data_IF_378250800733
#
_entry.id   IF_378250800733
#
_cell.length_a   1.000
_cell.length_b   1.000
_cell.length_c   1.000
_cell.angle_alpha   90.00
_cell.angle_beta   90.00
_cell.angle_gamma   90.00
#
_symmetry.space_group_name_H-M   'P 1'
#
loop_
_entity.id
_entity.type
_entity.pdbx_description
1 polymer ?
#
# COMPACT_ATOMS: atom_id res chain seq x y z
N UNK A 1 -15.03 -0.31 -29.35
CA UNK A 1 -15.92 0.64 -28.58
C UNK A 1 -14.89 2.02 -28.20
N UNK A 2 -15.08 3.03 -28.73
CA UNK A 2 -14.35 4.10 -28.79
C UNK A 2 -14.65 4.74 -27.50
N UNK A 3 -13.71 5.36 -26.53
CA UNK A 3 -13.78 6.28 -25.28
C UNK A 3 -13.96 7.64 -25.76
N UNK A 4 -14.85 8.77 -25.63
CA UNK A 4 -15.05 10.05 -26.09
C UNK A 4 -14.20 10.71 -25.72
N UNK A 5 -13.44 11.47 -25.81
CA UNK A 5 -12.50 12.07 -25.78
C UNK A 5 -12.92 13.58 -24.74
N UNK A 6 -14.47 14.01 -25.00
CA UNK A 6 -14.96 14.71 -23.81
C UNK A 6 -15.37 13.68 -22.65
N UNK A 7 -15.46 12.44 -21.95
CA UNK A 7 -15.68 11.83 -20.92
C UNK A 7 -14.18 11.43 -20.46
N UNK A 8 -13.29 11.58 -21.20
CA UNK A 8 -11.55 11.37 -20.74
C UNK A 8 -11.19 12.75 -19.97
N UNK A 9 -11.54 14.10 -20.22
CA UNK A 9 -11.42 15.58 -20.03
C UNK A 9 -12.08 15.63 -18.95
N UNK A 10 -13.73 15.11 -18.95
CA UNK A 10 -14.15 15.27 -17.81
C UNK A 10 -13.97 14.35 -16.18
N UNK A 11 -13.16 13.23 -16.53
CA UNK A 11 -12.58 12.22 -15.59
C UNK A 11 -11.50 12.60 -15.20
N UNK A 12 -10.27 13.59 -16.31
CA UNK A 12 -9.26 13.70 -15.56
C UNK A 12 -9.02 14.60 -15.06
N UNK A 13 -9.54 15.83 -15.61
CA UNK A 13 -10.20 17.23 -15.20
C UNK A 13 -10.21 17.33 -14.02
N UNK A 14 -11.59 16.45 -13.71
CA UNK A 14 -12.74 17.11 -12.17
C UNK A 14 -11.62 16.03 -11.62
N UNK A 15 -10.64 14.98 -11.46
CA UNK A 15 -10.30 14.46 -10.33
C UNK A 15 -8.75 15.31 -9.83
N UNK A 16 -8.47 15.66 -11.16
CA UNK A 16 -7.00 16.51 -10.86
C UNK A 16 -7.59 18.18 -10.38
N UNK A 17 -8.70 18.61 -10.61
CA UNK A 17 -9.39 20.09 -9.95
C UNK A 17 -9.74 19.02 -8.49
N UNK A 18 -9.89 18.34 -8.02
CA UNK A 18 -10.75 18.15 -7.02
C UNK A 18 -9.46 17.53 -5.80
N UNK A 19 -8.30 16.82 -6.50
CA UNK A 19 -6.92 16.91 -5.83
C UNK A 19 -5.88 18.47 -5.73
N UNK A 20 -6.08 19.02 -7.06
CA UNK A 20 -5.59 20.57 -6.49
C UNK A 20 -5.98 21.62 -5.10
N UNK A 21 -7.64 21.06 -4.95
CA UNK A 21 -8.32 21.88 -4.29
C UNK A 21 -8.33 20.73 -2.62
N UNK A 22 -8.06 19.81 -2.89
CA UNK A 22 -7.53 19.43 -1.55
C UNK A 22 -6.50 19.33 -1.16
N UNK A 23 -4.76 19.62 -2.36
CA UNK A 23 -3.84 19.90 -1.99
C UNK A 23 -3.45 21.17 -1.37
N UNK A 24 -4.24 22.59 -1.41
CA UNK A 24 -4.61 23.61 -1.69
C UNK A 24 -5.08 24.00 0.13
N UNK A 25 -5.99 23.39 0.64
CA UNK A 25 -6.66 22.79 1.54
C UNK A 25 -5.46 22.27 2.99
N UNK A 26 -4.88 21.04 2.47
CA UNK A 26 -3.66 20.31 3.14
C UNK A 26 -2.76 21.69 3.42
N UNK A 27 -2.69 22.57 2.33
CA UNK A 27 -1.55 23.52 2.27
C UNK A 27 -1.90 24.31 3.56
N UNK A 28 -2.95 25.15 3.43
CA UNK A 28 -3.36 25.72 4.89
C UNK A 28 -3.58 25.38 5.88
N UNK A 29 -4.53 24.15 5.68
CA UNK A 29 -3.93 23.42 7.08
C UNK A 29 -2.62 23.00 7.83
N UNK A 30 -1.61 23.00 7.36
CA UNK A 30 -0.59 22.84 7.68
C UNK A 30 0.17 24.35 8.11
N UNK A 31 -0.27 24.96 7.53
CA UNK A 31 0.34 26.85 7.98
C UNK A 31 -0.95 26.84 8.97
N UNK A 32 -1.16 26.17 9.36
CA UNK A 32 -2.58 26.86 10.20
C UNK A 32 -1.46 26.10 11.66
N UNK A 33 -1.09 24.42 11.25
CA UNK A 33 -0.59 23.51 11.95
C UNK A 33 0.59 24.45 12.70
N UNK A 34 0.87 24.82 12.17
CA UNK A 34 2.59 25.38 12.25
C UNK A 34 2.47 26.77 12.99
N UNK A 35 1.63 27.54 12.97
CA UNK A 35 1.62 29.04 13.17
C UNK A 35 0.92 28.64 14.82
N UNK A 36 0.07 27.66 15.18
CA UNK A 36 -0.88 27.21 16.67
C UNK A 36 0.38 26.37 17.12
N UNK A 37 1.29 25.61 16.77
CA UNK A 37 2.28 25.16 17.26
C UNK A 37 3.12 25.84 17.49
N UNK A 38 3.48 27.14 16.62
CA UNK A 38 4.34 28.05 17.68
C UNK A 38 3.92 28.66 18.73
N UNK A 39 2.54 29.51 18.19
CA UNK A 39 2.02 29.90 19.40
C UNK A 39 1.78 29.11 20.83
N UNK A 40 1.72 27.64 20.67
CA UNK A 40 1.19 27.16 22.10
C UNK A 40 2.75 26.52 22.37
N UNK A 41 3.56 26.74 21.69
CA UNK A 41 5.23 26.59 22.69
C UNK A 41 5.04 24.78 22.28
N UNK A 42 4.53 24.39 21.61
CA UNK A 42 4.49 23.15 21.31
C UNK A 42 5.81 22.19 20.42
N UNK A 43 6.10 23.56 19.38
CA UNK A 43 7.40 23.16 18.67
C UNK A 43 8.52 23.55 19.54
N UNK A 44 8.51 24.20 20.92
CA UNK A 44 9.78 24.50 21.70
C UNK A 44 9.98 23.19 22.81
N UNK A 45 9.08 22.32 22.71
CA UNK A 45 8.37 21.07 23.37
C UNK A 45 8.99 20.11 22.71
N UNK A 46 8.80 20.28 21.50
CA UNK A 46 8.81 18.55 20.57
C UNK A 46 10.81 19.05 20.02
N UNK A 47 11.08 20.05 19.92
CA UNK A 47 12.69 20.26 20.15
C UNK A 47 13.52 20.45 21.41
N UNK A 48 12.86 20.34 22.38
CA UNK A 48 13.51 19.67 23.72
C UNK A 48 13.46 18.14 23.63
N UNK A 49 12.58 17.53 23.31
CA UNK A 49 12.29 16.58 22.69
C UNK A 49 13.13 15.38 21.92
N UNK A 50 13.46 16.32 20.95
CA UNK A 50 14.93 16.07 20.24
C UNK A 50 15.76 15.60 20.66
N UNK A 51 16.09 16.39 21.72
CA UNK A 51 17.46 16.09 22.56
C UNK A 51 17.81 15.20 23.58
N UNK A 52 16.50 14.55 24.27
CA UNK A 52 16.17 14.14 24.85
C UNK A 52 16.20 12.05 24.41
N UNK A 53 16.81 11.67 24.34
CA UNK A 53 16.90 9.73 24.01
C UNK A 53 15.66 9.07 24.46
N UNK A 54 14.24 9.17 24.58
CA UNK A 54 13.61 8.32 25.49
C UNK A 54 13.14 7.97 24.07
N UNK A 55 12.48 6.48 24.50
CA UNK A 55 11.58 5.48 24.04
C UNK A 55 11.57 5.40 22.79
N UNK A 56 11.71 4.20 21.86
CA UNK A 56 11.37 4.43 20.82
C UNK A 56 10.28 5.14 20.13
N UNK A 57 10.26 5.65 18.97
CA UNK A 57 8.94 6.94 18.85
C UNK A 57 8.37 6.79 17.62
N UNK A 58 7.21 6.05 17.90
CA UNK A 58 6.10 6.00 16.45
C UNK A 58 5.17 7.13 17.22
N UNK A 59 4.73 8.13 15.89
CA UNK A 59 4.17 8.90 15.89
C UNK A 59 2.11 8.79 14.96
N UNK A 60 0.99 8.20 16.30
CA UNK A 60 -0.29 8.38 15.93
C UNK A 60 -0.50 9.95 15.05
N UNK A 61 -1.09 9.62 14.12
CA UNK A 61 -1.57 10.67 13.20
C UNK A 61 -2.78 10.88 12.95
N UNK A 62 -3.89 11.60 14.11
CA UNK A 62 -5.46 11.15 13.46
C UNK A 62 -6.16 12.13 12.06
N UNK A 63 -6.29 11.13 11.44
CA UNK A 63 -6.93 11.65 9.90
C UNK A 63 -8.07 12.67 10.19
N UNK A 64 -7.93 13.62 9.47
CA UNK A 64 -9.03 14.42 9.35
C UNK A 64 -9.98 14.41 8.12
N UNK A 65 -8.94 14.37 6.51
CA UNK A 65 -9.79 13.91 5.75
C UNK A 65 -8.53 13.49 4.64
N UNK A 66 -9.06 12.98 3.62
CA UNK A 66 -8.50 12.18 2.52
C UNK A 66 -8.49 12.50 1.29
N UNK A 67 -7.70 12.84 0.18
CA UNK A 67 -8.26 12.39 -1.01
C UNK A 67 -7.09 11.93 -1.75
N UNK A 68 -7.56 10.70 -2.71
CA UNK A 68 -6.78 10.16 -3.37
C UNK A 68 -6.75 10.18 -5.00
N UNK A 69 -5.97 11.11 -6.05
CA UNK A 69 -5.94 11.54 -7.29
C UNK A 69 -7.01 9.68 -8.01
N UNK A 70 -5.52 8.49 -7.65
CA UNK A 70 -6.26 7.33 -8.45
C UNK A 70 -5.47 6.25 -7.21
N UNK A 71 -6.11 5.35 -7.36
CA UNK A 71 -5.76 4.15 -6.00
C UNK A 71 -4.82 3.25 -6.99
N UNK A 72 -4.41 3.41 -8.17
CA UNK A 72 -3.10 2.67 -8.52
C UNK A 72 -1.90 2.91 -8.33
N UNK A 73 -2.07 4.71 -8.34
CA UNK A 73 -0.55 5.28 -7.82
C UNK A 73 -0.85 4.84 -6.24
N UNK A 74 1.03 5.12 -6.28
CA UNK A 74 1.56 4.63 -4.54
C UNK A 74 1.03 5.63 -3.84
N UNK A 75 0.46 5.21 -2.62
CA UNK A 75 0.16 6.12 -1.28
C UNK A 75 1.39 6.83 -0.59
N UNK A 76 0.74 8.04 -0.21
CA UNK A 76 1.89 9.03 0.51
C UNK A 76 0.97 9.95 1.45
N UNK A 77 2.02 10.21 2.32
CA UNK A 77 1.52 11.44 3.57
C UNK A 77 0.62 12.62 2.75
N UNK A 78 0.94 12.93 1.49
CA UNK A 78 0.43 13.69 0.99
C UNK A 78 -1.14 13.57 0.46
N UNK A 79 -1.56 12.22 0.79
CA UNK A 79 -3.21 12.24 0.33
C UNK A 79 -3.89 12.37 1.48
N UNK A 80 -3.53 12.28 2.98
CA UNK A 80 -4.31 13.04 3.81
C UNK A 80 -3.86 14.32 4.43
N UNK A 81 -4.75 14.99 5.42
CA UNK A 81 -4.92 16.09 6.53
C UNK A 81 -5.09 15.21 7.73
N UNK A 82 -3.93 15.48 8.57
CA UNK A 82 -3.83 14.86 9.72
C UNK A 82 -3.64 15.71 10.84
N UNK A 83 -3.79 15.30 11.88
CA UNK A 83 -3.63 16.13 13.38
C UNK A 83 -2.61 15.27 14.10
N UNK A 84 -1.61 15.53 14.66
CA UNK A 84 -0.51 14.60 15.79
C UNK A 84 -1.34 14.50 17.00
N UNK A 85 -1.85 13.45 17.01
CA UNK A 85 -2.72 12.51 18.18
C UNK A 85 -1.77 12.48 19.59
N UNK A 86 -0.44 11.34 19.68
CA UNK A 86 0.10 11.34 20.48
C UNK A 86 1.57 10.51 20.14
N UNK A 87 2.17 10.38 20.95
CA UNK A 87 3.42 9.06 20.64
C UNK A 87 3.26 8.01 20.91
N UNK A 88 3.59 6.71 20.50
CA UNK A 88 3.38 5.75 21.08
C UNK A 88 4.28 4.78 20.66
N UNK A 89 4.60 3.54 21.65
CA UNK A 89 5.49 2.41 21.20
C UNK A 89 5.37 1.63 20.39
N UNK A 90 6.49 1.96 19.37
CA UNK A 90 6.65 1.13 18.23
C UNK A 90 5.91 -0.48 17.91
N UNK A 91 5.98 -1.26 19.24
CA UNK A 91 5.46 -2.47 19.50
C UNK A 91 3.42 -2.62 19.22
N UNK A 92 2.99 -1.46 19.63
CA UNK A 92 1.97 -1.24 19.79
C UNK A 92 1.35 -2.03 18.06
N UNK A 93 2.06 -1.76 16.90
CA UNK A 93 1.80 -2.21 15.86
C UNK A 93 1.50 -3.35 15.46
N UNK A 94 2.40 -3.92 16.22
CA UNK A 94 2.56 -5.88 16.57
C UNK A 94 1.15 -6.39 17.73
N UNK A 95 1.22 -5.80 18.56
CA UNK A 95 0.58 -6.01 19.49
C UNK A 95 -1.29 -5.95 19.45
N UNK A 96 -1.64 -5.47 18.15
CA UNK A 96 -3.11 -4.84 17.70
C UNK A 96 -3.55 -5.46 16.35
N UNK A 97 -4.41 -6.20 16.34
CA UNK A 97 -5.01 -6.56 14.93
C UNK A 97 -5.48 -5.74 14.37
N UNK A 98 -6.10 -4.39 14.83
CA UNK A 98 -6.80 -3.71 14.25
C UNK A 98 -5.84 -2.69 13.35
N UNK A 99 -4.50 -2.59 13.75
CA UNK A 99 -3.48 -1.99 12.82
C UNK A 99 -2.73 -3.01 11.86
N UNK A 100 -2.56 -2.05 10.61
CA UNK A 100 -1.69 -2.93 9.18
C UNK A 100 -0.92 -1.99 8.99
N UNK A 101 -0.12 -2.51 8.18
CA UNK A 101 0.87 -2.01 7.42
C UNK A 101 0.32 -1.48 6.07
N UNK A 102 0.82 -0.42 5.99
CA UNK A 102 -0.14 0.89 4.20
C UNK A 102 0.46 0.60 3.61
N UNK A 103 1.89 1.70 3.97
CA UNK A 103 2.92 1.98 2.45
C UNK A 103 4.43 1.95 3.47
N UNK A 104 5.34 1.94 2.60
CA UNK A 104 6.71 2.59 3.16
C UNK A 104 6.87 4.12 2.81
N UNK A 105 6.92 5.27 2.45
CA UNK A 105 7.15 6.30 2.13
C UNK A 105 9.08 6.75 1.86
N UNK A 106 9.39 5.90 0.90
CA UNK A 106 10.96 6.21 0.70
C UNK A 106 11.19 7.75 0.64
N UNK A 107 10.78 8.75 0.43
CA UNK A 107 10.79 10.23 0.53
C UNK A 107 11.34 10.35 2.25
N UNK A 108 10.70 10.21 2.97
CA UNK A 108 10.68 10.36 4.12
C UNK A 108 11.37 8.93 5.24
N UNK A 109 11.52 8.28 4.42
CA UNK A 109 12.29 6.82 5.44
C UNK A 109 11.79 6.64 6.34
N UNK A 110 10.43 6.53 6.20
CA UNK A 110 9.11 6.02 7.20
C UNK A 110 8.30 4.68 6.63
N UNK A 111 7.96 3.82 7.68
CA UNK A 111 7.04 2.93 7.53
C UNK A 111 5.88 3.61 8.47
N UNK A 112 4.15 3.64 7.54
CA UNK A 112 3.19 3.73 7.35
C UNK A 112 2.35 2.73 7.79
N UNK A 113 1.43 2.40 9.35
CA UNK A 113 0.54 1.58 9.25
C UNK A 113 -0.88 2.46 9.70
N UNK A 114 -1.93 2.28 8.76
CA UNK A 114 -2.99 2.33 9.15
C UNK A 114 -3.74 1.63 10.45
N UNK A 115 -4.57 2.61 11.04
CA UNK A 115 -4.93 1.97 12.32
C UNK A 115 -6.73 1.90 12.68
N UNK A 116 -7.80 0.87 12.84
CA UNK A 116 -8.90 0.94 12.49
C UNK A 116 -9.45 1.19 13.71
N UNK A 117 -10.75 0.86 13.64
CA UNK A 117 -11.46 0.75 14.54
C UNK A 117 -11.16 -0.71 15.50
N UNK A 118 -11.45 -0.57 17.04
CA UNK A 118 -11.02 -1.94 17.64
C UNK A 118 -11.90 -3.03 17.22
N UNK A 119 -11.58 -4.47 16.58
CA UNK A 119 -12.10 -5.40 16.14
C UNK A 119 -12.08 -5.15 14.90
N UNK A 120 -11.69 -4.24 14.23
CA UNK A 120 -11.67 -3.99 12.85
C UNK A 120 -10.33 -4.93 12.12
N UNK A 121 -10.68 -5.66 11.11
CA UNK A 121 -9.28 -5.78 10.29
C UNK A 121 -8.77 -5.79 9.02
N UNK A 122 -8.32 -4.85 9.22
CA UNK A 122 -8.61 -3.52 8.10
C UNK A 122 -7.66 -4.57 6.87
N UNK A 123 -7.22 -6.14 6.82
CA UNK A 123 -6.32 -6.89 5.80
C UNK A 123 -7.57 -8.05 5.44
N UNK A 124 -8.79 -8.05 5.98
CA UNK A 124 -9.97 -8.79 5.87
C UNK A 124 -10.70 -8.05 4.58
N UNK A 125 -11.42 -8.92 3.79
CA UNK A 125 -11.96 -8.47 2.98
C UNK A 125 -13.87 -7.81 2.80
N UNK A 126 -14.06 -8.41 4.32
CA UNK A 126 -15.29 -7.19 5.20
C UNK A 126 -15.11 -5.88 4.78
N UNK A 127 -13.82 -5.30 4.91
CA UNK A 127 -13.37 -4.13 4.92
C UNK A 127 -13.47 -2.98 3.62
N UNK A 128 -12.64 -3.83 2.51
CA UNK A 128 -12.21 -3.96 0.94
C UNK A 128 -11.92 -4.87 0.61
N UNK A 129 -12.13 -5.41 -0.75
CA UNK A 129 -11.33 -6.10 -1.16
C UNK A 129 -10.23 -5.90 -1.75
N UNK A 130 -9.54 -5.02 -1.29
CA UNK A 130 -8.01 -4.45 -1.04
C UNK A 130 -7.53 -3.98 0.04
N UNK A 131 -6.37 -4.05 0.15
CA UNK A 131 -5.85 -3.97 1.82
C UNK A 131 -5.93 -2.45 1.70
N UNK A 132 -5.12 -2.07 0.49
CA UNK A 132 -5.14 -0.47 0.24
C UNK A 132 -6.12 0.46 0.66
N UNK A 133 -7.39 -0.24 -0.09
CA UNK A 133 -8.19 0.34 -0.16
C UNK A 133 -9.19 0.89 1.17
N UNK A 134 -9.36 -0.81 1.82
CA UNK A 134 -9.57 -0.78 2.95
C UNK A 134 -8.86 0.08 4.04
N UNK A 135 -7.44 -0.15 3.98
CA UNK A 135 -7.14 1.56 4.76
C UNK A 135 -7.09 2.87 4.31
N UNK A 136 -7.38 2.99 3.48
CA UNK A 136 -8.24 4.83 2.86
C UNK A 136 -8.94 4.85 3.49
N UNK A 137 -9.94 4.15 3.57
CA UNK A 137 -11.34 3.68 3.92
C UNK A 137 -11.52 4.35 5.23
N UNK A 138 -10.88 2.93 6.00
CA UNK A 138 -11.53 2.74 7.63
C UNK A 138 -10.26 3.32 8.60
N UNK A 139 -8.89 3.95 8.56
CA UNK A 139 -8.50 3.93 9.06
C UNK A 139 -8.83 5.19 9.67
N UNK A 140 -8.80 5.60 10.92
CA UNK A 140 -8.55 6.24 11.87
C UNK A 140 -7.86 7.22 12.12
N UNK A 141 -6.35 6.59 12.52
CA UNK A 141 -5.45 7.28 12.26
C UNK A 141 -4.22 6.47 11.48
N UNK A 142 -3.01 7.10 11.29
CA UNK A 142 -2.24 6.67 10.50
C UNK A 142 -0.82 6.49 12.15
N UNK A 143 -0.22 5.43 11.82
CA UNK A 143 1.09 5.31 12.20
C UNK A 143 2.22 5.22 11.88
N UNK A 144 3.22 6.13 12.40
CA UNK A 144 4.07 6.69 10.97
C UNK A 144 5.36 6.39 11.75
N UNK A 145 6.32 5.57 11.72
CA UNK A 145 7.81 5.59 12.42
C UNK A 145 8.65 5.69 11.22
N UNK A 146 10.03 5.46 11.84
CA UNK A 146 11.08 5.97 11.02
C UNK A 146 11.49 4.10 10.20
N UNK A 147 11.94 3.90 8.99
CA UNK A 147 12.07 2.59 8.45
C UNK A 147 13.07 2.01 9.48
N UNK A 148 14.40 2.82 9.98
CA UNK A 148 14.98 1.98 11.45
C UNK A 148 14.14 1.31 12.23
N UNK A 149 13.25 1.92 13.00
CA UNK A 149 12.34 1.44 14.00
C UNK A 149 11.42 0.36 13.40
N UNK A 150 11.08 0.52 12.53
CA UNK A 150 10.60 -1.02 11.63
C UNK A 150 11.05 -2.09 11.53
N UNK A 151 11.74 -2.25 11.30
CA UNK A 151 13.00 -3.12 11.06
C UNK A 151 13.61 -3.72 12.15
N UNK A 152 13.80 -2.91 13.74
CA UNK A 152 13.94 -3.09 15.15
C UNK A 152 12.29 -4.23 15.13
N UNK A 153 11.31 -3.43 14.78
CA UNK A 153 10.08 -4.21 15.61
C UNK A 153 10.19 -5.36 14.86
N UNK A 154 10.60 -5.43 13.56
CA UNK A 154 10.03 -6.96 12.82
C UNK A 154 11.46 -7.65 13.07
N UNK A 155 12.21 -7.05 13.50
CA UNK A 155 13.09 -8.27 14.21
C UNK A 155 13.26 -8.86 14.98
N UNK A 156 12.11 -8.43 15.99
CA UNK A 156 11.65 -9.38 17.53
C UNK A 156 10.77 -9.91 16.79
N UNK A 157 9.94 -10.07 15.84
CA UNK A 157 9.33 -11.33 15.44
C UNK A 157 9.98 -12.31 15.34
N UNK A 158 9.09 -13.64 14.97
CA UNK A 158 9.81 -14.86 14.65
C UNK A 158 9.62 -14.97 12.85
N UNK A 159 10.86 -15.36 11.98
CA UNK A 159 9.77 -16.19 11.24
C UNK A 159 9.11 -17.23 10.58
N UNK A 160 8.55 -16.97 9.88
CA UNK A 160 7.13 -17.69 9.49
C UNK A 160 7.34 -19.45 9.39
N UNK A 161 6.62 -20.32 10.27
CA UNK A 161 6.71 -21.47 9.87
C UNK A 161 5.77 -21.96 8.85
N UNK A 162 4.74 -21.33 8.71
CA UNK A 162 3.63 -22.12 8.46
C UNK A 162 4.15 -21.66 6.46
N UNK A 163 3.24 -22.59 6.19
CA UNK A 163 3.42 -21.91 4.23
C UNK A 163 2.96 -20.59 3.91
N UNK A 164 3.88 -19.77 3.39
CA UNK A 164 3.96 -19.32 2.63
C UNK A 164 4.00 -19.00 1.07
N UNK A 165 2.67 -18.19 0.35
CA UNK A 165 2.30 -18.43 -0.68
C UNK A 165 2.36 -17.29 -1.10
N UNK A 166 3.00 -16.85 -2.68
CA UNK A 166 2.93 -15.72 -3.70
C UNK A 166 2.08 -15.82 -4.63
N UNK A 167 1.12 -14.94 -4.82
CA UNK A 167 0.33 -15.47 -6.25
C UNK A 167 0.10 -14.05 -7.12
N UNK A 168 1.20 -14.68 -8.08
CA UNK A 168 0.98 -13.88 -9.53
C UNK A 168 0.04 -13.69 -9.98
N UNK A 169 -0.77 -12.62 -11.06
CA UNK A 169 -1.80 -11.76 -11.46
C UNK A 169 -1.34 -10.93 -12.71
N UNK A 170 -2.17 -11.19 -14.22
CA UNK A 170 -2.25 -10.24 -15.00
C UNK A 170 -2.91 -8.75 -14.48
N UNK A 171 -3.64 -8.93 -13.46
CA UNK A 171 -4.93 -7.69 -13.48
C UNK A 171 -5.82 -8.48 -14.07
N UNK A 172 -6.90 -7.84 -13.24
CA UNK A 172 -7.83 -8.37 -13.82
C UNK A 172 -8.70 -10.02 -14.52
N UNK A 173 -7.92 -10.55 -13.59
CA UNK A 173 -7.94 -12.55 -13.88
C UNK A 173 -8.78 -12.95 -12.88
N UNK A 174 -9.26 -12.33 -12.15
CA UNK A 174 -10.10 -12.62 -10.48
C UNK A 174 -9.38 -13.25 -9.50
N UNK A 175 -8.09 -12.61 -9.71
CA UNK A 175 -7.08 -12.75 -8.42
C UNK A 175 -7.76 -12.45 -6.94
N UNK A 176 -8.39 -11.33 -7.05
CA UNK A 176 -9.12 -10.92 -5.75
C UNK A 176 -10.23 -11.56 -5.14
N UNK A 177 -11.11 -12.20 -5.93
CA UNK A 177 -11.93 -13.37 -5.36
C UNK A 177 -11.44 -14.52 -5.29
N UNK A 178 -10.08 -15.16 -5.65
CA UNK A 178 -9.35 -16.13 -5.59
C UNK A 178 -8.62 -15.53 -3.71
N UNK A 179 -8.49 -14.67 -3.37
CA UNK A 179 -7.87 -14.03 -1.77
C UNK A 179 -8.94 -14.41 -1.57
N UNK A 180 -10.08 -13.72 -1.39
CA UNK A 180 -11.46 -14.16 -0.61
C UNK A 180 -11.74 -15.28 -0.49
N UNK A 181 -11.63 -16.19 -1.36
CA UNK A 181 -11.84 -17.32 -1.20
C UNK A 181 -11.00 -18.29 -0.37
N UNK A 182 -9.77 -17.64 -0.32
CA UNK A 182 -8.87 -18.19 0.99
C UNK A 182 -9.42 -17.81 2.40
N UNK A 183 -9.75 -16.04 2.19
CA UNK A 183 -10.55 -15.91 3.18
C UNK A 183 -10.83 -16.78 4.21
N UNK A 184 -12.27 -17.17 3.47
CA UNK A 184 -13.53 -18.11 3.93
C UNK A 184 -12.91 -19.09 4.40
N UNK A 185 -12.29 -19.67 4.26
CA UNK A 185 -11.67 -20.84 5.13
C UNK A 185 -11.46 -20.70 6.77
N UNK A 186 -10.78 -18.86 6.88
CA UNK A 186 -10.62 -19.04 8.26
C UNK A 186 -9.63 -19.70 8.65
N UNK A 187 -8.66 -19.96 8.02
CA UNK A 187 -7.35 -20.68 8.36
C UNK A 187 -6.08 -20.05 7.60
N UNK A 188 -6.45 -19.39 6.29
CA UNK A 188 -5.26 -18.47 5.75
C UNK A 188 -5.16 -16.96 6.06
N UNK A 189 -4.50 -16.25 6.51
CA UNK A 189 -4.13 -14.81 6.13
C UNK A 189 -3.90 -14.24 5.26
N UNK A 190 -5.00 -13.55 4.37
CA UNK A 190 -4.36 -13.28 2.63
C UNK A 190 -4.47 -11.86 2.61
N UNK A 191 -3.57 -10.71 1.89
CA UNK A 191 -3.62 -9.66 2.12
C UNK A 191 -3.14 -9.77 0.50
N UNK A 192 -4.35 -8.69 0.11
CA UNK A 192 -4.47 -8.54 -1.73
C UNK A 192 -4.15 -6.76 -1.84
N UNK A 193 -2.91 -7.19 -2.56
CA UNK A 193 -2.14 -6.20 -2.90
C UNK A 193 -1.67 -5.01 -2.00
N UNK A 194 -0.42 -5.64 -0.90
CA UNK A 194 -0.07 -4.67 -0.21
C UNK A 194 0.90 -4.44 -0.72
N UNK A 195 1.13 -2.73 -0.70
CA UNK A 195 1.36 -1.69 -1.65
C UNK A 195 3.37 -2.01 -1.38
N UNK A 196 3.69 -2.45 0.19
CA UNK A 196 5.18 -2.60 0.45
C UNK A 196 5.99 -3.52 -0.49
N UNK A 197 5.20 -4.30 -1.08
CA UNK A 197 5.93 -5.67 -2.21
C UNK A 197 6.25 -4.92 -3.08
N UNK A 198 5.92 -3.77 -3.47
CA UNK A 198 5.93 -3.21 -4.82
C UNK A 198 7.11 -2.49 -4.20
N UNK A 199 7.42 -1.78 -3.02
CA UNK A 199 9.30 -0.96 -2.74
C UNK A 199 9.81 -2.50 -2.61
N UNK A 200 9.41 -3.40 -2.17
CA UNK A 200 10.31 -4.45 -2.37
C UNK A 200 10.93 -4.99 -3.56
N UNK A 201 9.87 -5.42 -4.87
CA UNK A 201 9.69 -5.49 -6.08
C UNK A 201 11.06 -4.28 -7.12
N UNK A 202 10.74 -3.25 -6.75
CA UNK A 202 11.43 -2.06 -7.31
C UNK A 202 12.90 -2.13 -6.74
N UNK A 203 12.88 -2.37 -5.66
CA UNK A 203 14.26 -2.38 -4.87
C UNK A 203 15.10 -3.41 -5.55
N UNK A 204 14.71 -4.68 -5.63
CA UNK A 204 15.28 -5.84 -6.12
C UNK A 204 15.83 -5.48 -7.71
N UNK A 205 14.64 -4.95 -8.20
CA UNK A 205 14.85 -5.17 -9.58
C UNK A 205 16.06 -4.10 -9.53
N UNK A 206 16.61 -3.13 -8.72
CA UNK A 206 17.57 -2.50 -8.90
C UNK A 206 18.83 -2.56 -8.14
N UNK A 207 18.70 -3.68 -7.81
CA UNK A 207 20.01 -3.95 -6.86
C UNK A 207 20.33 -5.20 -6.63
N UNK A 208 19.23 -6.34 -7.19
CA UNK A 208 19.55 -7.22 -6.47
C UNK A 208 19.32 -7.85 -5.08
N UNK A 209 20.13 -8.83 -4.92
CA UNK A 209 19.97 -9.24 -3.50
C UNK A 209 20.99 -8.44 -2.45
N UNK A 210 20.87 -7.27 -2.24
CA UNK A 210 21.37 -6.64 -1.46
C UNK A 210 21.15 -6.80 0.00
N UNK A 211 21.90 -6.44 0.61
CA UNK A 211 21.71 -6.23 2.19
C UNK A 211 20.22 -5.28 2.34
N UNK A 212 20.23 -4.22 1.70
CA UNK A 212 18.69 -3.89 1.68
C UNK A 212 17.74 -4.60 1.55
N UNK A 213 17.83 -5.21 0.56
CA UNK A 213 16.85 -6.17 -0.11
C UNK A 213 16.65 -7.16 0.63
N UNK A 214 17.58 -7.66 1.96
CA UNK A 214 17.10 -8.95 2.37
C UNK A 214 16.91 -8.24 3.22
N UNK A 215 17.16 -7.26 3.87
CA UNK A 215 16.73 -6.86 5.16
C UNK A 215 14.81 -6.24 4.92
N UNK A 216 14.75 -5.56 4.15
CA UNK A 216 13.25 -5.13 3.86
C UNK A 216 12.62 -6.55 3.63
N UNK A 217 13.11 -7.44 2.40
CA UNK A 217 12.41 -8.79 2.40
C UNK A 217 11.95 -9.27 3.94
N UNK A 218 12.86 -9.57 5.07
CA UNK A 218 12.71 -10.39 6.38
C UNK A 218 11.77 -9.66 6.60
N UNK A 219 11.89 -7.79 6.75
CA UNK A 219 10.83 -7.35 7.33
C UNK A 219 9.58 -7.58 7.45
N UNK A 220 9.24 -7.40 5.95
CA UNK A 220 7.81 -7.40 5.59
C UNK A 220 7.20 -8.82 5.46
N UNK A 221 8.59 -10.06 5.75
CA UNK A 221 7.80 -11.57 5.66
C UNK A 221 7.23 -11.61 6.93
N UNK A 222 7.96 -10.85 8.12
CA UNK A 222 7.77 -10.87 9.36
C UNK A 222 6.67 -10.42 9.87
N UNK A 223 6.24 -8.91 8.97
CA UNK A 223 5.61 -7.85 9.71
C UNK A 223 4.06 -8.61 9.00
N UNK A 224 4.06 -9.23 7.93
CA UNK A 224 2.97 -9.93 7.54
C UNK A 224 2.42 -11.26 7.73
N UNK A 225 3.12 -12.21 8.25
CA UNK A 225 3.24 -13.00 8.68
C UNK A 225 2.79 -13.31 10.82
N UNK A 226 2.98 -11.67 10.60
CA UNK A 226 3.08 -11.79 12.45
C UNK A 226 1.83 -12.36 13.46
N UNK A 227 2.34 -12.69 14.60
CA UNK A 227 0.70 -13.05 15.01
C UNK A 227 -0.07 -12.38 15.18
N UNK A 228 -1.46 -12.88 14.85
CA UNK A 228 -2.48 -11.99 15.05
C UNK A 228 -3.76 -12.87 16.37
N UNK A 229 -3.98 -12.02 17.01
CA UNK A 229 -5.02 -12.11 18.18
C UNK A 229 -6.82 -13.19 17.56
N UNK A 230 -7.01 -12.79 16.40
CA UNK A 230 -7.82 -13.14 15.51
C UNK A 230 -7.64 -13.99 15.05
N UNK A 231 -6.63 -14.35 14.51
CA UNK A 231 -6.12 -16.30 13.81
C UNK A 231 -5.22 -16.53 14.26
N UNK A 232 -4.50 -16.76 15.74
CA UNK A 232 -3.58 -17.04 16.49
C UNK A 232 -2.42 -18.29 15.62
N UNK A 233 -3.08 -19.17 15.01
CA UNK A 233 -2.92 -20.42 14.19
C UNK A 233 -2.68 -20.56 12.92
N UNK A 234 -3.16 -19.60 12.13
CA UNK A 234 -2.78 -19.67 10.70
C UNK A 234 -2.59 -20.94 10.25
N UNK A 235 -3.21 -21.70 9.04
CA UNK A 235 -2.35 -22.74 8.83
C UNK A 235 -1.64 -22.01 7.13
N UNK A 236 -1.27 -20.79 7.13
CA UNK A 236 -0.21 -20.57 5.90
C UNK A 236 -1.00 -18.66 5.54
N UNK A 237 -0.07 -18.06 5.16
CA UNK A 237 -0.18 -16.57 4.05
C UNK A 237 -0.26 -16.92 2.96
N UNK A 238 -1.43 -15.81 2.64
CA UNK A 238 -1.31 -15.60 0.90
C UNK A 238 -0.92 -13.89 0.69
N UNK A 239 0.26 -13.92 0.21
CA UNK A 239 0.59 -12.21 -0.05
C UNK A 239 0.27 -12.32 -1.99
N UNK A 240 -0.57 -11.60 -2.49
CA UNK A 240 -1.21 -11.04 -3.56
C UNK A 240 -0.67 -9.80 -4.08
N UNK A 241 0.36 -9.49 -4.48
CA UNK A 241 1.26 -8.23 -5.01
C UNK A 241 0.43 -7.67 -5.95
N UNK A 242 0.16 -6.63 -6.38
CA UNK A 242 -0.18 -6.16 -7.88
C UNK A 242 0.63 -6.84 -8.90
N UNK A 243 0.23 -6.94 -9.92
CA UNK A 243 0.60 -7.68 -11.34
C UNK A 243 2.13 -7.12 -11.25
N UNK A 244 2.79 -5.83 -11.04
CA UNK A 244 4.27 -5.28 -11.65
C UNK A 244 4.98 -5.38 -10.57
N UNK A 245 4.28 -5.76 -9.38
CA UNK A 245 5.21 -6.40 -7.99
C UNK A 245 5.55 -7.61 -7.92
N UNK A 246 4.99 -8.86 -8.87
CA UNK A 246 5.03 -10.05 -8.88
C UNK A 246 7.03 -10.42 -8.79
N UNK A 247 7.63 -9.25 -8.94
CA UNK A 247 9.55 -9.39 -8.74
C UNK A 247 9.75 -9.61 -7.18
N UNK A 248 8.16 -8.72 -6.39
CA UNK A 248 9.10 -9.59 -4.56
C UNK A 248 9.06 -10.64 -4.63
N UNK A 249 8.66 -11.75 -5.05
CA UNK A 249 8.84 -12.90 -5.45
C UNK A 249 9.75 -13.93 -5.20
N UNK A 250 10.86 -13.00 -5.86
CA UNK A 250 12.40 -14.12 -5.87
C UNK A 250 12.96 -13.49 -4.93
N UNK A 251 13.02 -12.62 -3.87
CA UNK A 251 13.83 -12.16 -2.95
C UNK A 251 13.05 -13.17 -1.75
N UNK A 252 11.98 -12.59 -1.84
CA UNK A 252 10.83 -14.29 -0.41
C UNK A 252 11.37 -14.84 -0.73
N UNK A 253 10.82 -16.04 -1.80
CA UNK A 253 11.48 -17.30 -1.89
C UNK A 253 13.10 -18.11 -1.66
N UNK A 254 14.03 -16.99 -2.02
CA UNK A 254 15.32 -17.30 -1.97
C UNK A 254 15.75 -17.15 -0.15
N UNK A 255 15.17 -16.67 0.73
CA UNK A 255 14.73 -16.32 1.82
C UNK A 255 14.43 -17.58 2.88
N UNK A 256 13.14 -17.54 2.23
CA UNK A 256 12.16 -18.62 2.62
C UNK A 256 11.93 -19.50 1.82
N UNK A 257 12.28 -20.75 1.94
CA UNK A 257 12.47 -21.80 0.72
C UNK A 257 11.17 -22.52 0.64
N UNK A 258 10.46 -22.84 1.46
CA UNK A 258 9.18 -23.22 1.69
C UNK A 258 8.23 -22.33 1.12
N UNK A 259 8.38 -20.91 0.56
CA UNK A 259 7.14 -20.21 -0.09
C UNK A 259 7.49 -20.82 -1.54
N UNK A 260 5.80 -21.32 -1.89
CA UNK A 260 4.86 -21.39 -3.17
C UNK A 260 4.62 -20.30 -3.76
N UNK A 261 5.02 -20.25 -4.82
CA UNK A 261 4.19 -19.01 -5.72
C UNK A 261 3.69 -19.90 -6.98
N UNK A 262 2.31 -18.81 -7.18
CA UNK A 262 1.79 -19.24 -8.68
C UNK A 262 1.31 -18.28 -9.60
N UNK A 263 1.07 -18.40 -10.24
CA UNK A 263 0.43 -16.98 -11.33
C UNK A 263 -1.25 -17.31 -11.48
N UNK A 264 -2.19 -16.57 -11.84
CA UNK A 264 -3.21 -16.35 -12.26
C UNK A 264 -3.54 -16.00 -13.86
N UNK A 265 -3.75 -16.68 -14.33
CA UNK A 265 -4.14 -16.16 -15.97
C UNK A 265 -5.33 -16.08 -16.21
N UNK A 266 -6.00 -15.34 -16.96
CA UNK A 266 -6.97 -15.05 -18.20
C UNK A 266 -6.84 -15.20 -19.24
N UNK A 267 -8.71 -15.63 -20.18
CA UNK A 267 -7.99 -14.65 -21.37
C UNK A 267 -8.04 -13.75 -21.65
N UNK A 268 -6.60 -13.09 -22.59
CA UNK A 268 -6.39 -11.80 -22.60
C UNK A 268 -7.89 -10.87 -23.21
N UNK A 269 -8.61 -11.51 -24.26
CA UNK A 269 -9.07 -10.22 -24.51
C UNK A 269 -10.47 -10.41 -23.84
N UNK A 270 -10.60 -10.67 -22.70
CA UNK A 270 -11.56 -11.22 -21.59
C UNK A 270 -11.03 -9.62 -20.28
N UNK A 271 -9.65 -10.22 -20.51
CA UNK A 271 -8.75 -9.02 -18.97
C UNK A 271 -9.01 -7.33 -19.91
N UNK A 272 -8.51 -7.67 -21.09
CA UNK A 272 -8.92 -6.56 -21.95
C UNK A 272 -9.93 -5.64 -21.94
N UNK A 273 -11.17 -6.69 -22.09
CA UNK A 273 -12.82 -6.19 -22.09
C UNK A 273 -12.71 -5.51 -20.62
N UNK A 274 -11.91 -6.52 -19.14
CA UNK A 274 -12.22 -5.86 -18.11
C UNK A 274 -11.62 -4.50 -17.73
N UNK A 275 -10.60 -4.26 -18.08
CA UNK A 275 -9.96 -2.69 -17.98
C UNK A 275 -10.27 -2.14 -18.58
N UNK A 276 -10.60 -2.16 -20.45
CA UNK A 276 -11.68 -1.21 -20.85
C UNK A 276 -13.19 -1.13 -19.84
N UNK A 277 -13.50 -1.71 -19.19
CA UNK A 277 -14.37 -1.14 -18.32
C UNK A 277 -14.03 -0.19 -17.17
N UNK A 278 -13.35 -0.54 -16.57
CA UNK A 278 -12.56 -0.27 -15.35
C UNK A 278 -11.78 0.87 -15.73
N UNK A 279 -11.61 1.81 -17.43
CA UNK A 279 -11.05 2.86 -17.59
C UNK A 279 -12.13 3.69 -17.56
N UNK A 280 -13.66 3.45 -17.62
CA UNK A 280 -14.57 4.49 -17.37
C UNK A 280 -14.51 4.99 -15.45
N UNK A 281 -13.90 4.68 -15.17
CA UNK A 281 -13.90 4.73 -13.14
C UNK A 281 -12.67 5.16 -12.73
N UNK A 282 -11.57 4.81 -13.58
CA UNK A 282 -10.30 4.98 -13.31
C UNK A 282 -9.54 5.60 -13.80
N UNK A 283 -9.20 6.91 -13.53
CA UNK A 283 -7.91 7.53 -14.42
C UNK A 283 -7.06 6.79 -14.71
N UNK A 284 -6.25 6.38 -14.50
CA UNK A 284 -4.64 5.83 -14.94
C UNK A 284 -5.15 4.65 -15.48
N UNK A 285 -5.84 4.14 -15.57
CA UNK A 285 -6.15 2.68 -16.38
C UNK A 285 -7.08 3.73 -17.61
N UNK A 286 -7.98 4.46 -17.52
CA UNK A 286 -8.26 5.72 -18.99
C UNK A 286 -6.57 6.59 -19.04
N UNK A 287 -5.68 6.31 -19.05
CA UNK A 287 -4.49 6.93 -19.48
C UNK A 287 -3.97 6.19 -19.57
N UNK A 288 -3.34 4.95 -19.10
CA UNK A 288 -2.43 3.56 -19.93
C UNK A 288 -3.27 3.29 -21.19
N UNK A 289 -4.80 2.90 -21.07
CA UNK A 289 -5.21 2.81 -22.29
C UNK A 289 -5.41 3.79 -23.54
N UNK A 290 -5.22 4.98 -23.22
CA UNK A 290 -5.21 5.94 -24.44
C UNK A 290 -3.77 5.83 -24.71
N UNK A 291 -2.69 5.86 -23.92
CA UNK A 291 -0.82 6.01 -24.27
C UNK A 291 -0.65 4.40 -25.14
N UNK A 292 -1.17 3.01 -24.58
CA UNK A 292 -1.14 2.41 -25.85
C UNK A 292 -1.93 2.32 -26.76
N UNK A 293 -3.45 2.92 -27.20
CA UNK A 293 -4.02 3.30 -28.19
C UNK A 293 -2.79 4.28 -29.04
N UNK A 294 -2.30 4.92 -28.97
CA UNK A 294 -1.43 5.81 -29.73
C UNK A 294 -0.07 5.31 -29.82
N UNK A 295 0.43 4.45 -29.04
CA UNK A 295 1.77 3.57 -29.23
C UNK A 295 1.09 2.83 -30.42
N UNK A 296 0.17 2.23 -30.44
CA UNK A 296 -0.26 1.08 -31.20
C UNK A 296 -0.30 1.75 -32.80
N UNK A 297 -1.03 2.84 -32.91
CA UNK A 297 -1.66 3.36 -34.13
C UNK A 297 -0.16 4.03 -34.30
N UNK A 298 0.60 4.43 -33.80
CA UNK A 298 2.24 5.14 -33.88
C UNK A 298 2.76 4.22 -34.84
N UNK A 299 2.82 2.86 -33.99
CA UNK A 299 3.51 1.75 -34.77
C UNK A 299 3.44 1.22 -35.76
N UNK A 300 1.69 1.19 -36.25
CA UNK A 300 1.01 0.77 -37.53
C UNK A 300 1.20 1.51 -38.60
N UNK A 301 1.13 2.73 -38.47
CA UNK A 301 1.71 3.80 -39.23
C UNK A 301 2.85 4.01 -39.66
N UNK A 302 4.30 3.82 -38.63
CA UNK A 302 5.35 3.36 -38.94
C UNK A 302 5.28 2.54 -39.93
N UNK A 303 4.96 1.50 -39.97
CA UNK A 303 4.77 -0.11 -40.64
C UNK A 303 3.91 0.17 -41.78
N UNK A 304 2.85 0.62 -42.38
CA UNK A 304 2.40 1.14 -43.37
C UNK A 304 3.44 2.35 -44.38
N UNK A 305 3.94 2.86 -43.42
CA UNK A 305 5.04 3.57 -44.62
C UNK A 305 6.27 3.37 -44.98
N UNK A 306 6.72 1.93 -44.84
CA UNK A 306 7.08 0.99 -45.88
C UNK A 306 6.75 -0.08 -46.21
#
# INVERSE_FOLDING_TARGET
>A
MAIRPLDTAQLLLGRALAKGVFLFLRFIWNLFQTISWKLFGIRDVSKKNEHFKFEPVAQALRILAWYKFCFALPPSLRDFIFLHDEYIDPDYVIKNDHVTLFFLDPHQDVAVFGEGSQGQLLWHSDCDWHITMSLFKNSKRLIVMPMEEFHAVCARLSDPKNPLVILGNTGRCGSTLLTQIFESTKKIISYSEPKPLVNLAVMYNNQGMSSEVIQLTRSLVRMYARPLKSMPDPDGWLLKPVGPAFLCAEPIRRMYTNTSTFYLYRNMDSVTKSLYKLSYECPSARLIYLLYRINANFIEALLAAK
#
